data_IF_363918930719
#
_entry.id   IF_363918930719
#
_cell.length_a   1.000
_cell.length_b   1.000
_cell.length_c   1.000
_cell.angle_alpha   90.00
_cell.angle_beta   90.00
_cell.angle_gamma   90.00
#
_symmetry.space_group_name_H-M   'P 1'
#
loop_
_entity.id
_entity.type
_entity.pdbx_description
1 polymer ?
#
# COMPACT_ATOMS: atom_id res chain seq x y z
N UNK A 1 -18.86 11.24 -19.86
CA UNK A 1 -17.48 11.06 -19.41
C UNK A 1 -17.62 9.62 -18.94
N UNK A 2 -17.88 8.76 -17.76
CA UNK A 2 -17.95 7.49 -17.24
C UNK A 2 -17.92 6.41 -19.01
N UNK A 3 -19.63 6.74 -19.56
CA UNK A 3 -19.61 6.28 -20.79
C UNK A 3 -18.71 6.49 -21.58
N UNK A 4 -18.40 7.01 -22.14
CA UNK A 4 -17.48 6.87 -22.90
C UNK A 4 -16.01 6.13 -22.61
N UNK A 5 -15.69 6.26 -21.69
CA UNK A 5 -14.56 5.68 -21.04
C UNK A 5 -15.15 3.90 -21.23
N UNK A 6 -15.84 3.77 -20.22
CA UNK A 6 -16.26 2.43 -20.29
C UNK A 6 -16.58 1.96 -21.68
N UNK A 7 -17.29 2.25 -22.74
CA UNK A 7 -16.83 2.15 -24.39
C UNK A 7 -15.82 1.74 -24.89
N UNK A 8 -14.91 2.54 -24.49
CA UNK A 8 -13.36 2.43 -25.36
C UNK A 8 -12.40 1.73 -24.16
N UNK A 9 -12.92 0.89 -23.06
CA UNK A 9 -12.33 0.01 -22.32
C UNK A 9 -12.47 -1.33 -22.66
N UNK A 10 -14.12 -1.37 -22.74
CA UNK A 10 -14.98 -2.52 -23.92
C UNK A 10 -14.10 -2.66 -24.98
N UNK A 11 -13.61 -1.78 -25.81
CA UNK A 11 -13.16 -1.52 -27.21
C UNK A 11 -11.75 -2.49 -27.40
N UNK A 12 -10.98 -1.72 -26.03
CA UNK A 12 -9.22 -2.58 -26.19
C UNK A 12 -9.80 -4.24 -25.35
N UNK A 13 -10.75 -4.14 -25.04
CA UNK A 13 -10.76 -5.80 -24.47
C UNK A 13 -10.71 -6.48 -25.39
N UNK A 14 -11.54 -6.14 -26.54
CA UNK A 14 -12.27 -7.22 -27.47
C UNK A 14 -11.31 -7.50 -28.09
N UNK A 15 -10.44 -5.94 -28.56
CA UNK A 15 -9.30 -5.99 -30.16
C UNK A 15 -8.27 -6.58 -29.46
N UNK A 16 -7.96 -6.61 -27.88
CA UNK A 16 -6.36 -7.08 -27.65
C UNK A 16 -6.55 -8.47 -27.07
N UNK A 17 -7.84 -9.15 -27.15
CA UNK A 17 -8.47 -10.10 -26.44
C UNK A 17 -7.65 -10.52 -25.08
N UNK A 18 -8.35 -9.59 -23.94
CA UNK A 18 -7.54 -9.44 -22.69
C UNK A 18 -8.98 -10.32 -22.08
N UNK A 19 -8.37 -11.35 -21.28
CA UNK A 19 -8.81 -12.15 -20.40
C UNK A 19 -9.04 -12.15 -19.80
N UNK A 20 -8.29 -11.16 -18.90
CA UNK A 20 -8.10 -10.67 -17.28
C UNK A 20 -7.64 -8.92 -17.65
N UNK A 21 -8.52 -8.63 -16.33
CA UNK A 21 -8.07 -7.04 -16.40
C UNK A 21 -8.08 -6.90 -14.46
N UNK A 22 -6.44 -6.40 -14.28
CA UNK A 22 -6.31 -6.11 -12.63
C UNK A 22 -6.55 -4.23 -12.35
N UNK A 23 -7.15 -4.32 -11.56
CA UNK A 23 -7.27 -2.42 -10.68
C UNK A 23 -6.26 -3.28 -9.65
N UNK A 24 -5.23 -2.12 -9.74
CA UNK A 24 -4.24 -2.05 -8.26
C UNK A 24 -4.28 -0.82 -7.87
N UNK A 25 -4.65 -0.70 -6.63
CA UNK A 25 -4.25 0.56 -5.70
C UNK A 25 -3.81 0.49 -4.88
N UNK A 26 -3.07 2.08 -4.02
CA UNK A 26 -2.57 2.35 -3.05
C UNK A 26 -3.14 2.53 -2.15
N UNK A 27 -3.16 1.76 -0.92
CA UNK A 27 -3.93 3.03 0.65
C UNK A 27 -3.09 2.12 1.59
N UNK A 28 -3.14 3.40 2.90
CA UNK A 28 -2.67 3.50 4.22
C UNK A 28 -3.72 2.28 4.61
N UNK A 29 -3.05 1.73 5.43
CA UNK A 29 -3.29 0.82 6.01
C UNK A 29 -2.26 1.55 7.95
N UNK A 30 -3.22 1.56 8.47
CA UNK A 30 -2.76 2.79 10.25
C UNK A 30 -2.40 0.69 10.54
N UNK A 31 -1.50 1.25 11.71
CA UNK A 31 -1.01 0.05 13.08
C UNK A 31 -2.50 -0.45 13.90
N UNK A 32 -2.81 0.36 14.11
CA UNK A 32 -3.73 0.69 15.38
C UNK A 32 -4.68 1.46 15.68
N UNK A 33 -5.59 1.38 15.66
CA UNK A 33 -6.76 2.15 15.89
C UNK A 33 -7.65 1.90 16.98
N UNK A 34 -6.78 2.55 18.21
CA UNK A 34 -6.91 2.22 20.01
C UNK A 34 -7.75 3.97 19.94
N UNK A 35 -9.27 4.22 20.32
CA UNK A 35 -9.76 5.29 21.20
C UNK A 35 -8.49 5.56 22.17
N UNK A 36 -8.50 6.89 21.95
CA UNK A 36 -7.84 7.45 23.07
C UNK A 36 -8.11 8.35 24.27
N UNK A 37 -9.60 7.90 23.96
CA UNK A 37 -10.29 8.12 25.15
C UNK A 37 -11.69 7.88 25.65
N UNK A 38 -11.00 6.97 26.55
CA UNK A 38 -12.86 6.70 26.79
C UNK A 38 -13.89 7.40 27.98
N UNK A 39 -14.72 8.22 27.78
CA UNK A 39 -15.62 8.83 28.50
C UNK A 39 -16.50 8.06 29.61
N UNK A 40 -16.25 7.68 30.62
CA UNK A 40 -17.17 7.16 31.74
C UNK A 40 -17.87 8.05 32.23
N UNK A 41 -18.97 8.06 32.48
CA UNK A 41 -20.15 8.94 32.94
C UNK A 41 -19.96 9.40 34.50
N UNK A 42 -19.51 8.20 35.25
CA UNK A 42 -19.22 8.23 36.75
C UNK A 42 -18.38 8.09 37.51
N UNK A 43 -17.28 8.59 37.59
CA UNK A 43 -16.64 8.14 39.01
C UNK A 43 -15.41 6.60 38.63
N UNK A 44 -15.53 6.09 37.37
CA UNK A 44 -14.63 4.65 37.08
C UNK A 44 -13.30 4.74 36.79
N UNK A 45 -12.23 3.75 37.31
CA UNK A 45 -10.83 3.69 36.82
C UNK A 45 -10.57 3.95 35.90
N UNK A 46 -9.94 5.03 35.20
CA UNK A 46 -9.26 5.50 34.20
C UNK A 46 -8.60 4.02 33.88
N UNK A 47 -8.85 3.41 32.85
CA UNK A 47 -7.75 2.43 32.13
C UNK A 47 -7.22 3.42 31.01
N UNK A 48 -6.28 3.07 31.30
CA UNK A 48 -5.05 4.06 30.28
C UNK A 48 -4.68 2.55 29.00
N UNK A 49 -5.26 2.80 27.82
CA UNK A 49 -4.61 1.71 27.39
C UNK A 49 -3.37 2.50 26.13
N UNK A 50 -2.36 1.18 26.50
CA UNK A 50 -0.90 1.58 26.29
C UNK A 50 -0.85 1.55 24.52
N UNK A 51 -0.95 2.32 23.85
CA UNK A 51 -0.45 2.35 22.74
C UNK A 51 1.34 2.50 21.87
N UNK A 52 1.38 1.95 21.29
CA UNK A 52 2.55 1.91 20.83
C UNK A 52 3.01 2.95 20.46
N UNK A 53 2.33 4.49 20.66
CA UNK A 53 3.12 5.18 20.04
C UNK A 53 3.21 5.78 18.89
N UNK A 54 2.55 4.63 17.88
CA UNK A 54 2.48 4.63 16.32
C UNK A 54 1.18 5.12 15.43
N UNK A 55 0.60 5.72 16.36
CA UNK A 55 -0.62 6.12 16.03
C UNK A 55 -1.31 7.01 14.99
N UNK A 56 -0.18 7.49 13.85
CA UNK A 56 0.23 7.93 12.71
C UNK A 56 0.70 7.25 12.33
N UNK A 57 1.81 6.80 12.37
CA UNK A 57 2.44 5.80 11.16
C UNK A 57 1.50 5.02 10.54
N UNK A 58 1.49 4.69 9.55
CA UNK A 58 0.78 3.97 8.31
C UNK A 58 1.91 3.30 7.38
N UNK A 59 1.63 1.85 7.23
CA UNK A 59 1.83 0.85 6.25
C UNK A 59 1.32 0.95 4.60
N UNK A 60 1.65 1.26 3.99
CA UNK A 60 0.99 1.51 2.47
C UNK A 60 1.17 0.01 2.15
N UNK A 61 -0.37 -0.14 1.78
CA UNK A 61 -0.42 -1.65 1.15
C UNK A 61 -0.97 -1.48 -0.23
N UNK A 62 -0.57 -2.03 -1.20
CA UNK A 62 -0.97 -2.29 -2.22
C UNK A 62 -1.97 -3.62 -2.50
N UNK A 63 -3.16 -3.21 -3.00
CA UNK A 63 -3.95 -4.29 -3.30
C UNK A 63 -3.99 -3.81 -4.88
N UNK A 64 -4.27 -5.79 -5.30
CA UNK A 64 -4.38 -6.05 -6.92
C UNK A 64 -5.81 -7.08 -6.75
N UNK A 65 -6.86 -6.49 -7.45
CA UNK A 65 -8.19 -7.42 -7.20
C UNK A 65 -7.95 -7.47 -8.99
N UNK A 66 -8.25 -8.71 -9.39
CA UNK A 66 -8.22 -9.30 -10.94
C UNK A 66 -10.12 -9.03 -11.25
N UNK A 67 -10.39 -8.90 -12.60
CA UNK A 67 -11.69 -8.70 -12.97
C UNK A 67 -12.75 -10.44 -12.38
N UNK A 68 -12.12 -11.12 -12.47
CA UNK A 68 -12.44 -12.36 -12.00
C UNK A 68 -13.35 -12.84 -11.12
N UNK A 69 -12.93 -11.72 -10.04
CA UNK A 69 -13.05 -11.69 -8.57
C UNK A 69 -11.60 -12.13 -7.39
N UNK A 70 -11.36 -12.64 -8.15
CA UNK A 70 -9.62 -12.87 -7.24
C UNK A 70 -8.97 -11.55 -7.02
N UNK A 71 -8.56 -11.62 -5.37
CA UNK A 71 -7.87 -10.99 -4.66
C UNK A 71 -6.42 -11.12 -4.59
N UNK A 72 -5.19 -10.57 -5.16
CA UNK A 72 -4.58 -11.28 -4.92
C UNK A 72 -3.59 -11.22 -3.56
N UNK A 73 -2.50 -11.81 -3.35
CA UNK A 73 -2.23 -11.70 -1.85
C UNK A 73 -1.61 -9.64 -1.70
N UNK A 74 -2.00 -9.20 -0.19
CA UNK A 74 -1.70 -8.03 -0.47
C UNK A 74 -0.06 -7.78 -0.40
N UNK A 75 0.25 -6.35 -1.09
CA UNK A 75 1.75 -6.23 -0.91
C UNK A 75 1.81 -4.97 -0.17
N UNK A 76 2.37 -5.52 1.35
CA UNK A 76 2.91 -4.33 2.67
C UNK A 76 3.91 -3.51 1.98
N UNK A 77 3.92 -2.35 1.52
CA UNK A 77 5.16 -1.42 1.39
C UNK A 77 5.67 -0.48 3.09
N UNK A 78 6.54 -0.97 3.70
CA UNK A 78 6.96 0.03 4.83
C UNK A 78 7.59 1.13 4.35
N UNK A 79 8.04 2.00 4.52
CA UNK A 79 8.74 3.74 4.41
C UNK A 79 9.95 2.89 5.41
N UNK A 80 10.91 3.36 4.38
CA UNK A 80 12.29 3.29 4.73
C UNK A 80 13.06 4.48 4.87
N UNK A 81 14.04 4.95 5.87
CA UNK A 81 14.58 5.84 5.85
C UNK A 81 15.72 6.05 4.75
N UNK A 82 16.07 6.80 3.91
CA UNK A 82 17.16 6.96 3.39
C UNK A 82 18.42 6.12 3.51
N UNK A 83 19.29 5.76 2.72
CA UNK A 83 20.57 4.85 3.17
C UNK A 83 21.48 6.13 3.88
N UNK A 84 22.15 5.74 4.93
CA UNK A 84 23.14 6.84 5.61
C UNK A 84 24.05 7.02 4.94
N UNK A 85 24.58 6.17 3.50
CA UNK A 85 26.04 6.16 2.72
C UNK A 85 25.16 7.12 1.20
N UNK A 86 25.63 8.39 0.67
CA UNK A 86 25.51 9.40 0.10
C UNK A 86 25.32 8.24 -1.11
N UNK A 87 26.81 7.87 -1.60
CA UNK A 87 26.65 7.18 -2.75
C UNK A 87 25.69 6.13 -2.85
N UNK A 88 25.45 5.10 -1.90
CA UNK A 88 24.06 4.08 -1.80
C UNK A 88 22.57 5.05 -2.15
N UNK A 89 22.77 5.79 -1.24
CA UNK A 89 21.25 6.39 -1.41
C UNK A 89 20.94 6.96 -2.84
N UNK A 90 22.06 7.51 -3.70
CA UNK A 90 22.15 8.08 -5.11
C UNK A 90 21.96 6.84 -5.78
N UNK A 91 22.46 5.82 -5.53
CA UNK A 91 22.40 4.49 -6.27
C UNK A 91 20.84 4.07 -6.07
N UNK A 92 20.59 3.82 -5.12
CA UNK A 92 18.67 3.26 -4.51
C UNK A 92 18.15 4.30 -5.44
N UNK A 93 18.44 5.92 -5.45
CA UNK A 93 17.15 6.67 -6.45
C UNK A 93 17.15 6.03 -8.06
N UNK A 94 18.51 6.55 -8.46
CA UNK A 94 18.29 6.01 -9.69
C UNK A 94 18.15 4.88 -10.09
N UNK A 95 18.62 3.56 -9.37
CA UNK A 95 19.07 2.08 -10.21
C UNK A 95 17.68 1.61 -9.48
N UNK A 96 17.03 1.87 -8.61
CA UNK A 96 16.39 0.94 -7.95
C UNK A 96 15.12 1.97 -7.28
N UNK A 97 14.78 2.65 -7.91
CA UNK A 97 13.28 3.36 -7.70
C UNK A 97 13.59 4.57 -6.52
N UNK A 98 14.03 4.20 -5.91
CA UNK A 98 13.80 4.75 -4.60
C UNK A 98 13.83 3.62 -3.29
N UNK A 99 13.79 2.39 -3.89
CA UNK A 99 13.50 1.50 -3.05
C UNK A 99 15.36 0.92 -2.01
N UNK A 100 15.40 0.34 -0.99
CA UNK A 100 16.58 -0.29 -0.43
C UNK A 100 16.90 -1.44 -1.15
N UNK A 101 18.16 -1.70 -0.96
CA UNK A 101 18.66 -3.09 -1.73
C UNK A 101 18.17 -4.04 -1.36
N UNK A 102 17.71 -4.42 0.04
CA UNK A 102 16.86 -5.89 0.55
C UNK A 102 15.37 -5.76 -0.22
N UNK A 103 14.74 -4.96 0.03
CA UNK A 103 13.23 -4.26 -0.73
C UNK A 103 13.52 -4.83 -2.50
N UNK A 104 14.24 -4.02 -3.02
CA UNK A 104 14.53 -3.98 -4.48
C UNK A 104 14.59 -4.92 -4.68
N UNK A 105 15.52 -6.21 -4.17
CA UNK A 105 15.93 -7.29 -4.43
C UNK A 105 14.32 -8.74 -4.72
N UNK A 106 13.63 -8.07 -3.56
CA UNK A 106 12.22 -8.98 -3.32
C UNK A 106 11.47 -8.18 -4.37
N UNK A 107 11.13 -6.92 -4.90
CA UNK A 107 10.01 -6.54 -5.76
C UNK A 107 11.12 -6.56 -7.32
N UNK A 108 12.00 -6.32 -7.37
CA UNK A 108 12.24 -6.30 -8.76
C UNK A 108 11.70 -7.31 -9.78
N UNK A 109 11.42 -7.31 -11.33
CA UNK A 109 10.69 -7.81 -12.21
C UNK A 109 11.89 -8.74 -12.15
N UNK A 110 11.40 -10.04 -12.29
CA UNK A 110 12.02 -11.03 -12.46
C UNK A 110 11.43 -11.24 -14.20
N UNK A 111 12.24 -11.10 -14.96
CA UNK A 111 12.34 -11.59 -16.24
C UNK A 111 12.43 -12.91 -16.56
#
# INVERSE_FOLDING_TARGET
VAEQFRKKVQEIIIEHKIIEIYNADQTAMNYEHLPTHTIDTTGTRTVGVRSCGKDKSHMTVMLLAASSGKMHALFVIFKQPPSRTPATEAFNHREQHGFGRTLWCSVKPTG
#
